data_IF_986147700522
#
_entry.id   IF_986147700522
#
_cell.length_a   1.000
_cell.length_b   1.000
_cell.length_c   1.000
_cell.angle_alpha   90.00
_cell.angle_beta   90.00
_cell.angle_gamma   90.00
#
_symmetry.space_group_name_H-M   'P 1'
#
loop_
_entity.id
_entity.type
_entity.pdbx_description
1 polymer ?
#
# COMPACT_ATOMS: atom_id res chain seq x y z
N UNK A 1 4.44 80.05 32.91
CA UNK A 1 5.77 79.38 32.62
C UNK A 1 5.95 78.68 31.57
N UNK A 2 7.37 78.90 30.99
CA UNK A 2 7.42 78.61 29.34
C UNK A 2 7.41 76.92 29.10
N UNK A 3 6.98 76.41 27.93
CA UNK A 3 7.00 75.90 26.50
C UNK A 3 8.99 75.40 26.46
N UNK A 4 9.09 73.97 26.41
CA UNK A 4 8.76 73.03 25.18
C UNK A 4 8.57 71.69 25.35
N UNK A 5 8.47 70.78 24.13
CA UNK A 5 8.60 69.50 23.77
C UNK A 5 9.79 69.73 22.94
N UNK A 6 11.04 68.69 23.05
CA UNK A 6 10.91 67.28 22.53
C UNK A 6 11.88 66.41 23.32
N UNK A 7 11.88 65.01 22.79
CA UNK A 7 13.15 64.26 22.94
C UNK A 7 12.99 63.08 24.64
N UNK A 8 12.55 61.72 24.10
CA UNK A 8 13.39 60.39 24.83
C UNK A 8 12.92 59.96 23.72
N UNK A 9 14.31 59.56 22.93
CA UNK A 9 14.39 58.33 22.09
C UNK A 9 14.63 57.30 23.23
N UNK A 10 14.64 56.59 22.86
CA UNK A 10 15.96 54.84 23.57
C UNK A 10 14.01 54.15 24.73
N UNK A 11 13.28 53.45 24.04
CA UNK A 11 13.33 52.00 24.18
C UNK A 11 12.41 51.29 23.28
N UNK A 12 13.38 50.92 22.06
CA UNK A 12 13.32 49.71 21.44
C UNK A 12 14.29 48.57 21.30
N UNK A 13 14.23 47.87 22.72
CA UNK A 13 14.75 46.78 23.39
C UNK A 13 13.70 45.51 23.85
N UNK A 14 13.57 44.99 23.80
CA UNK A 14 12.30 43.81 23.87
C UNK A 14 11.37 43.65 22.77
N UNK A 15 12.02 43.34 21.77
CA UNK A 15 11.15 42.12 21.17
C UNK A 15 12.63 40.82 20.66
N UNK A 16 12.13 39.97 21.73
CA UNK A 16 12.72 38.61 21.93
C UNK A 16 12.39 38.12 20.66
N UNK A 17 13.62 37.31 20.57
CA UNK A 17 13.70 36.55 18.83
C UNK A 17 12.43 35.17 18.81
N UNK A 18 11.83 35.59 18.45
CA UNK A 18 10.51 34.70 18.38
C UNK A 18 9.49 35.43 17.32
N UNK A 19 10.23 35.35 15.73
CA UNK A 19 9.53 35.17 14.64
C UNK A 19 10.23 34.86 13.44
N UNK A 20 11.99 34.02 13.66
CA UNK A 20 12.29 33.63 12.64
C UNK A 20 11.31 31.92 12.00
N UNK A 21 10.78 32.17 11.05
CA UNK A 21 10.28 31.36 10.26
C UNK A 21 12.00 30.42 10.05
N UNK A 22 11.49 29.30 10.26
CA UNK A 22 12.73 28.32 10.55
C UNK A 22 13.63 28.32 8.84
N UNK A 23 14.59 28.77 9.14
CA UNK A 23 15.23 28.53 7.69
C UNK A 23 14.89 27.36 6.62
N UNK A 24 14.14 27.62 5.43
CA UNK A 24 14.18 26.44 4.46
C UNK A 24 15.23 25.45 4.64
N UNK A 25 14.35 23.87 4.65
CA UNK A 25 15.62 23.19 4.63
C UNK A 25 16.05 22.67 3.40
N UNK A 26 17.57 22.36 3.20
CA UNK A 26 17.63 22.26 1.59
C UNK A 26 16.98 21.56 0.44
N UNK A 27 16.91 21.97 0.08
CA UNK A 27 15.89 20.87 -1.05
C UNK A 27 14.15 21.85 -0.79
N UNK A 28 13.93 22.53 0.00
CA UNK A 28 12.33 22.48 0.14
C UNK A 28 12.10 23.26 -0.70
N UNK A 29 12.59 24.49 -2.04
CA UNK A 29 11.98 24.41 -3.03
C UNK A 29 12.02 23.47 -4.34
N UNK A 30 12.93 22.39 -4.47
CA UNK A 30 12.67 21.13 -5.24
C UNK A 30 11.69 20.57 -4.94
N UNK A 31 11.19 19.99 -3.79
CA UNK A 31 10.28 19.54 -3.16
C UNK A 31 8.88 20.16 -3.75
N UNK A 32 9.01 21.38 -3.10
CA UNK A 32 7.52 22.04 -4.14
C UNK A 32 7.52 22.05 -5.39
N UNK A 33 8.48 22.44 -6.27
CA UNK A 33 8.55 22.08 -7.58
C UNK A 33 7.80 20.36 -8.21
N UNK A 34 8.27 19.75 -7.50
CA UNK A 34 8.26 18.27 -7.60
C UNK A 34 6.81 17.86 -7.21
N UNK A 35 6.12 18.73 -6.08
CA UNK A 35 4.58 18.42 -5.61
C UNK A 35 3.84 19.09 -7.01
N UNK A 36 4.28 20.35 -7.33
CA UNK A 36 3.55 21.25 -8.76
C UNK A 36 3.32 20.16 -9.65
N UNK A 37 4.82 19.44 -10.47
CA UNK A 37 4.96 18.48 -11.47
C UNK A 37 3.50 17.31 -11.11
N UNK A 38 3.44 17.04 -9.88
CA UNK A 38 2.44 15.76 -9.47
C UNK A 38 1.12 16.02 -9.36
N UNK A 39 0.93 17.55 -9.25
CA UNK A 39 -0.56 18.22 -9.41
C UNK A 39 -0.56 18.55 -10.59
N UNK A 40 0.19 18.62 -11.79
CA UNK A 40 0.09 18.67 -12.83
C UNK A 40 0.03 17.45 -14.10
N UNK A 41 -0.09 16.31 -12.56
CA UNK A 41 -0.26 14.75 -13.38
C UNK A 41 1.13 14.72 -14.18
N UNK A 42 2.43 15.78 -14.12
CA UNK A 42 3.65 14.93 -14.95
C UNK A 42 4.61 14.08 -13.64
N UNK A 43 4.22 13.29 -13.44
CA UNK A 43 4.92 12.06 -12.40
C UNK A 43 6.67 12.03 -12.35
N UNK A 44 6.82 11.71 -14.30
CA UNK A 44 7.92 11.81 -14.41
C UNK A 44 8.93 13.29 -14.15
N UNK A 45 8.17 14.07 -14.36
CA UNK A 45 9.53 15.12 -13.93
C UNK A 45 9.68 15.96 -12.61
N UNK A 46 8.42 15.14 -12.08
CA UNK A 46 8.31 15.55 -9.97
C UNK A 46 9.91 14.16 -9.87
N UNK A 47 9.09 13.09 -10.47
CA UNK A 47 9.95 11.93 -9.92
C UNK A 47 11.83 12.51 -10.23
N UNK A 48 11.94 13.05 -11.53
CA UNK A 48 13.31 13.20 -12.17
C UNK A 48 13.44 14.65 -11.11
N UNK A 49 12.91 15.89 -10.72
CA UNK A 49 13.13 16.35 -9.75
C UNK A 49 14.32 16.32 -8.51
N UNK A 50 13.49 15.04 -7.70
CA UNK A 50 13.72 14.32 -6.42
C UNK A 50 14.68 13.07 -6.38
N UNK A 51 15.00 12.82 -7.89
CA UNK A 51 16.26 12.12 -8.23
C UNK A 51 17.64 13.17 -8.33
N UNK A 52 17.60 14.28 -9.00
CA UNK A 52 18.29 15.06 -9.42
C UNK A 52 18.79 15.87 -7.72
N UNK A 53 18.38 15.65 -6.63
CA UNK A 53 17.55 16.22 -5.77
C UNK A 53 19.01 15.44 -4.75
N UNK A 54 18.83 13.88 -4.62
CA UNK A 54 19.07 12.85 -4.41
C UNK A 54 20.71 12.91 -4.86
N UNK A 55 21.18 12.68 -6.33
CA UNK A 55 22.22 12.90 -6.66
C UNK A 55 23.17 13.91 -6.32
N UNK A 56 22.84 15.58 -5.84
CA UNK A 56 23.61 16.67 -5.47
C UNK A 56 23.62 16.74 -4.09
N UNK A 57 22.93 15.56 -3.41
CA UNK A 57 23.05 15.24 -1.69
C UNK A 57 23.48 14.23 -1.29
N UNK A 58 24.98 13.65 -1.74
CA UNK A 58 24.95 12.26 -1.63
C UNK A 58 25.61 12.40 -0.03
N UNK A 59 25.19 11.30 0.75
CA UNK A 59 25.18 10.98 1.82
C UNK A 59 24.07 11.50 3.29
N UNK A 60 23.30 12.55 2.49
CA UNK A 60 22.15 12.97 3.44
C UNK A 60 20.99 12.01 3.22
N UNK A 61 20.75 10.90 3.88
CA UNK A 61 20.33 9.66 4.06
C UNK A 61 18.61 10.32 4.37
N UNK A 62 18.32 11.63 4.95
CA UNK A 62 17.14 12.02 5.59
C UNK A 62 16.42 12.99 4.51
N UNK A 63 17.27 13.31 3.84
CA UNK A 63 16.65 13.97 2.79
C UNK A 63 16.76 12.52 1.69
N UNK A 64 17.16 11.85 1.64
CA UNK A 64 16.99 10.55 0.66
C UNK A 64 16.00 10.17 0.91
N UNK A 65 15.76 9.74 2.56
CA UNK A 65 13.94 9.24 2.92
C UNK A 65 13.25 9.98 2.26
N UNK A 66 13.20 11.16 2.64
CA UNK A 66 11.71 12.12 2.35
C UNK A 66 11.40 11.90 0.85
N UNK A 67 12.30 12.33 -0.06
CA UNK A 67 11.93 12.22 -1.26
C UNK A 67 12.01 10.93 -2.23
N UNK A 68 12.21 9.92 -2.02
CA UNK A 68 11.90 8.32 -1.92
C UNK A 68 10.67 8.45 -1.89
N UNK A 69 9.87 8.78 -0.31
CA UNK A 69 9.01 8.68 0.07
C UNK A 69 7.87 9.44 -0.23
N UNK A 70 8.53 10.68 -1.19
CA UNK A 70 7.42 11.38 -2.00
C UNK A 70 7.42 10.52 -3.73
N UNK A 71 8.33 10.14 -3.89
CA UNK A 71 8.08 9.25 -5.16
C UNK A 71 7.70 7.99 -5.18
N UNK A 72 7.65 7.07 -4.24
CA UNK A 72 6.50 5.80 -3.91
C UNK A 72 5.11 6.44 -3.53
N UNK A 73 4.92 7.72 -2.86
CA UNK A 73 3.10 8.04 -3.15
C UNK A 73 3.36 8.10 -4.14
N UNK A 74 3.62 8.69 -4.90
CA UNK A 74 4.08 9.52 -6.23
C UNK A 74 3.52 8.44 -7.48
N UNK A 75 4.26 7.35 -7.32
CA UNK A 75 3.81 5.97 -7.63
C UNK A 75 2.92 5.62 -7.98
N UNK A 76 2.22 5.44 -6.38
CA UNK A 76 0.57 4.80 -6.43
C UNK A 76 -0.24 5.90 -6.96
N UNK A 77 -0.09 7.42 -6.96
CA UNK A 77 -0.69 8.31 -7.37
C UNK A 77 -1.02 8.33 -8.82
N UNK A 78 -0.21 8.04 -9.78
CA UNK A 78 0.42 7.65 -10.89
C UNK A 78 -0.56 6.86 -11.48
N UNK A 79 -0.71 5.54 -10.69
CA UNK A 79 -1.43 4.34 -10.70
C UNK A 79 -3.19 4.85 -10.52
N UNK A 80 -3.47 5.41 -9.56
CA UNK A 80 -4.79 6.01 -9.23
C UNK A 80 -5.29 6.87 -10.98
N UNK A 81 -4.45 7.73 -11.11
CA UNK A 81 -4.58 8.74 -11.87
C UNK A 81 -4.78 8.08 -13.65
N UNK A 82 -4.00 6.66 -13.67
CA UNK A 82 -4.55 5.99 -15.10
C UNK A 82 -5.19 5.11 -14.85
N UNK A 83 -5.71 4.63 -14.16
CA UNK A 83 -6.82 3.94 -13.88
C UNK A 83 -8.05 4.83 -14.44
N UNK A 84 -8.11 5.85 -13.41
CA UNK A 84 -9.28 6.90 -13.40
C UNK A 84 -8.91 7.97 -13.94
N UNK A 85 -8.49 8.43 -15.16
CA UNK A 85 -8.37 9.78 -16.33
C UNK A 85 -9.18 10.90 -16.12
N UNK A 86 -10.81 10.39 -16.03
CA UNK A 86 -11.70 11.02 -15.83
C UNK A 86 -12.07 11.91 -14.44
N UNK A 87 -11.40 11.04 -13.36
CA UNK A 87 -11.78 11.24 -12.46
C UNK A 87 -10.63 12.72 -11.90
N UNK A 88 -10.03 13.10 -12.25
CA UNK A 88 -9.31 14.46 -12.34
C UNK A 88 -8.63 14.16 -11.04
N UNK A 89 -7.87 13.13 -10.95
CA UNK A 89 -6.93 12.66 -9.66
C UNK A 89 -5.34 12.74 -11.05
N UNK A 90 -4.52 13.40 -10.10
CA UNK A 90 -4.59 13.34 -8.62
C UNK A 90 -5.02 14.59 -8.13
N UNK A 91 -5.82 15.94 -8.88
CA UNK A 91 -6.63 17.25 -8.78
C UNK A 91 -7.81 17.23 -7.83
N UNK A 92 -8.35 15.98 -7.83
CA UNK A 92 -9.66 15.85 -7.13
C UNK A 92 -9.22 15.39 -5.44
N UNK A 93 -8.11 14.85 -5.22
CA UNK A 93 -7.77 14.41 -4.28
C UNK A 93 -7.00 15.88 -3.71
N UNK A 94 -6.51 16.70 -4.44
CA UNK A 94 -6.06 18.33 -4.06
C UNK A 94 -6.92 19.33 -3.66
N UNK A 95 -8.28 19.20 -4.10
CA UNK A 95 -9.76 19.41 -3.90
C UNK A 95 -10.23 19.92 -2.84
N UNK A 96 -9.84 18.62 -2.12
CA UNK A 96 -10.59 18.39 -0.86
C UNK A 96 -9.26 18.72 0.39
N UNK A 97 -7.92 18.35 -0.04
CA UNK A 97 -7.00 18.89 0.93
C UNK A 97 -6.84 20.57 0.79
N UNK A 98 -7.50 21.35 -0.10
CA UNK A 98 -7.07 22.48 0.40
C UNK A 98 -6.08 23.56 -0.02
N UNK A 99 -4.92 23.08 -0.82
CA UNK A 99 -3.79 22.98 -1.61
C UNK A 99 -2.80 22.84 -0.44
N UNK A 100 -3.30 22.22 0.73
CA UNK A 100 -2.57 21.16 1.50
C UNK A 100 -1.47 20.22 1.06
N UNK A 101 -0.28 20.40 0.57
CA UNK A 101 0.38 19.36 -0.17
C UNK A 101 0.86 18.04 0.71
N UNK A 102 1.32 18.51 2.29
CA UNK A 102 1.23 17.69 3.56
C UNK A 102 -0.04 16.87 3.66
N UNK A 103 -1.22 17.30 4.10
CA UNK A 103 -2.38 16.72 3.74
C UNK A 103 -2.52 15.48 2.86
N UNK A 104 -2.09 15.84 1.96
CA UNK A 104 -2.46 15.16 0.33
C UNK A 104 -1.57 13.82 0.43
N UNK A 105 -0.45 13.79 0.91
CA UNK A 105 0.19 12.80 1.15
C UNK A 105 0.18 11.96 1.99
N UNK A 106 -0.38 12.95 3.25
CA UNK A 106 -0.99 11.72 4.65
C UNK A 106 -2.03 11.26 4.11
N UNK A 107 -3.16 11.64 3.28
CA UNK A 107 -4.27 11.14 2.33
C UNK A 107 -4.19 10.12 2.26
N UNK A 108 -3.20 10.01 0.86
CA UNK A 108 -2.38 8.78 0.10
C UNK A 108 -1.94 7.87 1.00
N UNK A 109 -1.18 7.99 1.76
CA UNK A 109 -0.55 7.04 2.69
C UNK A 109 -1.52 6.23 3.44
N UNK A 110 -2.79 7.43 4.16
CA UNK A 110 -3.88 6.54 4.91
C UNK A 110 -4.56 5.73 3.40
N UNK A 111 -4.53 5.98 2.63
CA UNK A 111 -5.24 5.47 1.45
C UNK A 111 -4.58 4.29 1.75
N UNK A 112 -3.30 3.88 1.50
CA UNK A 112 -2.43 2.41 1.34
C UNK A 112 -2.29 1.29 2.60
N UNK A 113 -2.61 2.82 3.41
CA UNK A 113 -2.70 1.55 4.80
C UNK A 113 -4.10 1.16 5.29
N UNK A 114 -5.38 1.41 4.39
CA UNK A 114 -6.54 1.43 4.79
C UNK A 114 -6.56 0.00 3.51
N UNK A 115 -6.35 0.00 2.57
CA UNK A 115 -5.94 -0.70 1.33
C UNK A 115 -5.94 -2.03 1.93
N UNK A 116 -4.57 -1.65 2.82
CA UNK A 116 -3.85 -3.07 3.14
C UNK A 116 -4.65 -3.66 3.94
N UNK A 117 -5.09 -2.86 5.29
CA UNK A 117 -5.78 -3.42 6.42
C UNK A 117 -7.43 -3.92 6.47
N UNK A 118 -7.86 -2.99 5.11
CA UNK A 118 -9.62 -3.12 4.69
C UNK A 118 -9.94 -2.68 5.85
N UNK A 119 -10.08 -1.59 6.44
CA UNK A 119 -10.40 -0.91 7.26
C UNK A 119 -9.71 0.64 7.71
N UNK A 120 -10.68 1.76 7.71
CA UNK A 120 -10.15 2.95 8.51
C UNK A 120 -11.14 3.84 8.41
N UNK A 121 -10.43 5.17 8.43
CA UNK A 121 -11.27 6.51 8.03
C UNK A 121 -12.27 6.96 6.97
N UNK A 122 -12.15 5.89 5.84
CA UNK A 122 -12.97 5.83 4.72
C UNK A 122 -14.27 4.51 4.57
N UNK A 123 -13.83 4.13 5.36
CA UNK A 123 -14.74 2.98 5.51
C UNK A 123 -15.79 3.27 6.61
N UNK A 124 -17.24 2.64 6.11
CA UNK A 124 -18.31 2.97 6.95
C UNK A 124 -18.37 1.88 8.43
N UNK A 125 -19.13 1.55 9.23
CA UNK A 125 -18.85 1.01 10.46
C UNK A 125 -18.85 -0.18 10.33
N UNK A 126 -17.77 -0.73 10.43
CA UNK A 126 -17.58 -2.28 10.61
C UNK A 126 -15.93 -2.23 9.63
N UNK A 127 -16.38 -1.73 9.23
CA UNK A 127 -14.94 -1.68 7.85
C UNK A 127 -15.61 -1.87 6.73
N UNK A 128 -16.95 -1.82 6.82
CA UNK A 128 -17.61 -1.79 5.09
C UNK A 128 -17.24 -0.74 4.19
N UNK A 129 -17.18 -0.94 3.05
CA UNK A 129 -16.79 0.56 1.81
C UNK A 129 -17.84 0.42 1.04
N UNK A 130 -18.07 1.31 0.93
CA UNK A 130 -19.35 1.51 0.19
C UNK A 130 -19.52 1.29 -1.58
N UNK A 131 -19.89 0.57 -2.46
CA UNK A 131 -19.80 0.15 -4.03
C UNK A 131 -20.47 1.74 -4.31
N UNK A 132 -19.08 1.82 -5.26
CA UNK A 132 -18.04 1.43 -5.54
C UNK A 132 -17.36 2.33 -4.25
N UNK A 133 -16.30 1.44 -3.95
CA UNK A 133 -15.09 2.26 -2.97
C UNK A 133 -14.84 3.51 -3.36
N UNK A 134 -14.06 4.01 -2.78
CA UNK A 134 -13.16 5.01 -3.31
C UNK A 134 -11.89 4.88 -4.37
N UNK A 135 -12.05 5.27 -5.55
CA UNK A 135 -11.05 5.02 -6.37
C UNK A 135 -9.49 4.15 -6.06
N UNK A 136 -8.59 5.63 -4.60
CA UNK A 136 -7.52 4.87 -4.33
C UNK A 136 -7.44 3.65 -4.13
N UNK A 137 -8.18 3.05 -3.48
CA UNK A 137 -8.66 1.46 -2.74
C UNK A 137 -9.08 0.77 -3.57
N UNK A 138 -9.86 0.88 -4.56
CA UNK A 138 -9.99 -0.29 -6.18
C UNK A 138 -9.13 -0.27 -6.25
N UNK A 139 -7.92 0.52 -7.26
CA UNK A 139 -6.92 0.52 -7.67
C UNK A 139 -5.97 -0.15 -7.57
N UNK A 140 -5.99 -0.50 -5.79
CA UNK A 140 -4.97 -1.77 -5.75
C UNK A 140 -5.75 -3.13 -4.88
N UNK A 141 -7.25 -2.94 -4.75
CA UNK A 141 -8.16 -4.13 -5.13
C UNK A 141 -8.57 -4.72 -6.21
N UNK A 142 -8.46 -4.23 -7.20
CA UNK A 142 -8.76 -4.72 -8.38
C UNK A 142 -10.11 -5.26 -8.36
N UNK A 143 -11.18 -5.34 -7.29
CA UNK A 143 -12.39 -5.72 -7.47
C UNK A 143 -13.35 -5.55 -8.57
N UNK A 144 -13.36 -4.50 -9.40
CA UNK A 144 -14.22 -4.46 -10.59
C UNK A 144 -13.32 -5.31 -12.01
N UNK A 145 -14.58 -6.44 -12.35
CA UNK A 145 -14.03 -6.91 -13.49
C UNK A 145 -14.00 -6.52 -14.75
N UNK A 146 -15.08 -5.27 -14.64
CA UNK A 146 -15.20 -4.72 -15.74
C UNK A 146 -14.69 -3.63 -16.47
N UNK A 147 -13.32 -3.18 -15.96
CA UNK A 147 -12.38 -1.90 -16.36
C UNK A 147 -11.12 -2.07 -16.31
N UNK A 148 -10.69 -2.10 -17.59
CA UNK A 148 -9.36 -2.65 -18.01
C UNK A 148 -8.16 -1.65 -16.89
N UNK A 149 -8.19 -2.15 -15.86
CA UNK A 149 -6.95 -1.46 -14.64
C UNK A 149 -5.79 -1.54 -15.60
N UNK A 150 -4.91 -0.39 -15.47
CA UNK A 150 -3.05 -0.49 -15.31
C UNK A 150 -2.82 -1.25 -14.54
N UNK A 151 -1.64 -2.63 -15.61
CA UNK A 151 -1.54 -3.62 -14.69
C UNK A 151 -0.88 -3.35 -13.61
N UNK A 152 -0.58 -4.00 -12.20
CA UNK A 152 0.58 -3.05 -11.22
C UNK A 152 1.83 -3.37 -11.14
N UNK A 153 2.22 -4.57 -12.27
CA UNK A 153 3.76 -4.51 -12.73
C UNK A 153 4.02 -3.41 -13.44
N UNK A 154 3.49 -2.68 -14.03
CA UNK A 154 3.81 -1.51 -14.26
C UNK A 154 4.08 -0.40 -13.77
N UNK A 155 3.79 -0.34 -12.31
CA UNK A 155 4.30 0.54 -11.39
C UNK A 155 5.31 0.50 -10.93
N UNK A 156 6.13 1.56 -10.96
CA UNK A 156 7.37 1.57 -10.49
C UNK A 156 7.72 1.17 -9.19
N UNK A 157 8.58 0.43 -9.24
CA UNK A 157 8.87 -0.25 -7.71
C UNK A 157 10.61 0.61 -6.76
N UNK A 158 10.86 1.39 -7.55
CA UNK A 158 12.84 1.81 -7.69
C UNK A 158 12.51 2.71 -6.52
N UNK A 159 11.77 3.46 -6.19
CA UNK A 159 11.42 4.13 -4.92
C UNK A 159 11.08 3.19 -3.08
N UNK A 160 10.29 2.42 -3.98
CA UNK A 160 9.98 1.45 -2.30
C UNK A 160 11.43 0.88 -2.08
N UNK A 161 11.74 -0.29 -3.24
CA UNK A 161 12.69 -0.93 -3.01
C UNK A 161 14.07 -0.38 -2.23
N UNK A 162 14.74 1.23 -2.84
CA UNK A 162 15.24 1.99 -2.30
C UNK A 162 14.98 2.50 -0.63
N UNK A 163 13.62 2.49 -0.20
CA UNK A 163 13.39 2.80 0.89
C UNK A 163 13.62 1.18 1.61
N UNK A 164 13.37 0.02 1.25
CA UNK A 164 13.58 -0.79 1.98
C UNK A 164 15.00 -0.93 2.06
N UNK A 165 16.02 -0.77 0.84
CA UNK A 165 17.44 -0.32 1.22
C UNK A 165 18.01 -0.14 2.29
N UNK A 166 17.17 1.36 2.20
CA UNK A 166 17.94 2.39 3.46
C UNK A 166 17.29 1.43 4.59
N UNK A 167 16.40 1.08 5.16
CA UNK A 167 16.27 0.42 6.00
C UNK A 167 16.30 -1.26 6.49
N UNK A 168 17.17 -1.77 5.80
CA UNK A 168 18.42 -2.98 5.62
C UNK A 168 19.44 -2.47 6.02
N UNK A 169 19.92 -1.28 5.47
CA UNK A 169 21.01 -0.28 6.22
C UNK A 169 21.38 0.17 7.50
N UNK A 170 20.13 0.00 8.17
CA UNK A 170 19.82 0.77 9.19
C UNK A 170 19.75 2.17 9.33
N UNK A 171 19.28 2.81 8.41
CA UNK A 171 19.37 4.40 8.09
C UNK A 171 17.76 4.69 8.14
N UNK A 172 16.99 3.59 8.09
CA UNK A 172 15.30 3.91 8.49
C UNK A 172 14.76 2.65 9.77
N UNK A 173 14.00 3.55 10.63
CA UNK A 173 13.35 2.77 11.59
C UNK A 173 11.98 1.68 10.61
N UNK A 174 11.85 0.51 11.31
CA UNK A 174 10.79 -0.41 10.62
C UNK A 174 9.06 -0.09 10.53
N UNK A 175 8.87 1.05 11.95
CA UNK A 175 7.79 2.00 11.89
C UNK A 175 8.16 3.26 11.16
N UNK A 176 8.63 3.53 10.56
CA UNK A 176 9.17 4.90 9.45
C UNK A 176 7.77 5.19 8.83
N UNK A 177 7.57 5.41 8.41
CA UNK A 177 6.16 6.13 7.52
C UNK A 177 6.21 5.60 6.48
N UNK A 178 7.52 6.19 5.61
CA UNK A 178 7.93 5.80 4.57
C UNK A 178 8.37 4.02 4.05
N UNK A 179 8.71 3.30 5.46
CA UNK A 179 8.80 1.88 5.22
C UNK A 179 7.74 1.13 5.15
N UNK A 180 6.35 1.71 6.04
CA UNK A 180 5.27 1.29 6.16
C UNK A 180 4.37 1.81 4.60
N UNK A 181 4.47 2.43 3.82
CA UNK A 181 3.87 2.79 2.96
C UNK A 181 4.70 2.21 1.84
N UNK A 182 6.21 1.99 1.37
CA UNK A 182 6.93 1.05 0.29
C UNK A 182 6.37 -0.53 0.54
N UNK A 183 6.16 -0.77 1.57
CA UNK A 183 5.89 -2.33 1.90
C UNK A 183 4.44 -2.89 1.40
N UNK A 184 3.65 -1.55 1.90
CA UNK A 184 1.96 -2.35 1.54
C UNK A 184 1.96 -2.10 0.25
N UNK A 185 2.67 -1.16 -0.44
CA UNK A 185 2.88 -1.06 -1.95
C UNK A 185 3.66 -2.01 -2.34
N UNK A 186 4.76 -2.08 -2.44
CA UNK A 186 5.37 -3.33 -2.76
C UNK A 186 4.41 -4.48 -2.64
N UNK A 187 3.91 -5.11 -1.56
CA UNK A 187 2.64 -6.24 -0.90
C UNK A 187 1.87 -6.24 -2.00
N UNK A 188 0.84 -5.00 -2.70
CA UNK A 188 0.26 -5.28 -3.68
C UNK A 188 0.77 -5.72 -5.03
N UNK A 189 1.86 -5.22 -5.36
CA UNK A 189 2.69 -5.48 -6.51
C UNK A 189 3.25 -6.94 -6.45
N UNK A 190 3.98 -7.15 -5.35
CA UNK A 190 4.59 -8.78 -5.21
C UNK A 190 2.93 -9.96 -5.18
N UNK A 191 2.18 -9.57 -4.53
CA UNK A 191 0.89 -10.28 -4.39
C UNK A 191 0.29 -10.44 -6.24
N UNK A 192 0.44 -9.46 -6.74
CA UNK A 192 -0.30 -9.56 -8.35
C UNK A 192 0.76 -10.12 -9.17
N UNK A 193 1.84 -9.67 -9.08
CA UNK A 193 3.22 -10.85 -9.53
C UNK A 193 2.96 -12.25 -9.14
N UNK A 194 2.52 -13.00 -8.31
CA UNK A 194 2.66 -14.27 -7.92
C UNK A 194 3.86 -13.99 -6.87
N UNK A 195 4.43 -13.15 -6.47
CA UNK A 195 5.44 -13.42 -5.95
C UNK A 195 5.24 -13.08 -4.32
N UNK A 196 4.36 -14.52 -3.30
CA UNK A 196 4.20 -14.49 -2.06
C UNK A 196 5.02 -15.12 -1.42
N UNK A 197 6.40 -15.23 -1.11
CA UNK A 197 7.25 -15.01 -0.43
C UNK A 197 7.85 -13.63 -0.01
N UNK A 198 8.00 -12.98 -1.02
CA UNK A 198 8.53 -11.75 -1.05
C UNK A 198 7.16 -11.45 -0.02
N UNK A 199 5.66 -11.15 -0.62
CA UNK A 199 4.47 -10.21 0.04
C UNK A 199 4.63 -10.43 1.52
N UNK A 200 5.18 -11.81 1.52
CA UNK A 200 4.65 -12.90 3.21
C UNK A 200 5.54 -12.04 4.23
N UNK A 201 6.82 -11.62 3.43
CA UNK A 201 7.92 -11.13 4.18
C UNK A 201 7.39 -9.65 4.55
N UNK A 202 7.53 -8.96 3.62
CA UNK A 202 6.38 -7.75 3.75
C UNK A 202 5.26 -7.36 4.86
N UNK A 203 5.05 -8.94 4.72
CA UNK A 203 3.11 -8.57 5.09
C UNK A 203 3.77 -9.03 6.94
N UNK A 204 4.74 -9.50 7.37
CA UNK A 204 5.33 -9.77 8.63
C UNK A 204 6.18 -8.69 9.10
N UNK A 205 6.89 -8.12 8.19
CA UNK A 205 7.65 -6.79 8.16
C UNK A 205 6.89 -5.44 8.63
N UNK A 206 5.88 -5.33 7.95
CA UNK A 206 4.61 -4.33 8.67
C UNK A 206 4.08 -5.04 10.15
N UNK A 207 4.07 -6.53 10.17
CA UNK A 207 3.40 -6.64 11.88
C UNK A 207 4.07 -6.27 13.21
N UNK A 208 5.14 -6.35 12.42
CA UNK A 208 6.66 -6.10 13.83
C UNK A 208 7.12 -4.48 13.62
N UNK A 209 6.81 -4.02 12.54
CA UNK A 209 6.53 -2.69 12.51
C UNK A 209 5.59 -1.96 13.49
N UNK A 210 4.55 -2.39 13.51
CA UNK A 210 3.32 -2.34 13.94
C UNK A 210 2.68 -2.81 15.34
N UNK A 211 3.83 -3.02 16.23
CA UNK A 211 3.98 -3.82 17.19
C UNK A 211 3.01 -4.87 17.47
N UNK A 212 2.98 -5.96 16.60
CA UNK A 212 1.50 -6.90 16.62
C UNK A 212 0.18 -5.96 16.75
N UNK A 213 -0.21 -4.87 16.38
CA UNK A 213 -1.68 -4.28 16.52
C UNK A 213 -2.22 -5.49 16.10
N UNK A 214 -3.62 -5.10 16.64
CA UNK A 214 -4.58 -6.33 15.98
C UNK A 214 -5.37 -6.53 14.21
N UNK A 215 -5.54 -5.33 14.06
CA UNK A 215 -5.82 -5.04 12.97
C UNK A 215 -4.60 -5.09 11.32
N UNK A 216 -3.62 -4.96 11.90
CA UNK A 216 -2.19 -5.81 11.14
C UNK A 216 -2.12 -6.86 11.82
N UNK A 217 -2.03 -7.77 12.42
CA UNK A 217 -2.14 -9.10 12.49
C UNK A 217 -3.21 -9.73 12.04
N UNK A 218 -4.49 -9.66 12.13
CA UNK A 218 -5.82 -10.08 11.04
C UNK A 218 -5.46 -9.45 9.42
N UNK A 219 -5.08 -8.89 9.05
CA UNK A 219 -4.60 -8.21 7.14
C UNK A 219 -3.49 -9.62 7.48
N UNK A 220 -2.50 -9.71 8.25
CA UNK A 220 -1.47 -11.07 8.20
C UNK A 220 -2.25 -12.11 8.14
N UNK A 221 -3.03 -12.83 8.79
CA UNK A 221 -3.76 -14.03 9.05
C UNK A 221 -4.14 -14.10 7.65
N UNK A 222 -5.15 -13.17 7.34
CA UNK A 222 -6.12 -13.22 6.45
C UNK A 222 -5.25 -13.35 4.92
N UNK A 223 -4.06 -12.47 5.08
CA UNK A 223 -3.32 -12.78 3.18
C UNK A 223 -2.77 -14.51 3.58
N UNK A 224 -2.08 -15.37 4.80
CA UNK A 224 -1.69 -16.14 4.61
C UNK A 224 -2.76 -17.52 4.68
N UNK A 225 -4.07 -16.79 4.59
CA UNK A 225 -5.11 -17.49 4.53
C UNK A 225 -5.90 -17.84 3.38
N UNK A 226 -5.60 -16.65 2.59
CA UNK A 226 -5.89 -16.42 0.90
C UNK A 226 -5.11 -17.34 0.18
N UNK A 227 -3.66 -17.19 0.64
CA UNK A 227 -2.82 -17.67 -0.03
C UNK A 227 -2.29 -19.41 0.46
N UNK A 228 -3.48 -19.90 1.45
CA UNK A 228 -3.52 -21.00 1.71
C UNK A 228 -2.02 -21.32 2.21
N UNK A 229 -1.22 -20.58 3.28
CA UNK A 229 0.05 -20.77 3.27
C UNK A 229 -0.24 -21.73 4.21
N UNK A 230 1.07 -22.88 4.99
CA UNK A 230 0.76 -23.85 6.09
C UNK A 230 1.53 -22.67 7.45
N UNK A 231 1.47 -21.22 7.55
CA UNK A 231 1.63 -20.40 8.29
C UNK A 231 0.56 -19.91 8.54
N UNK A 232 -0.77 -20.09 8.04
CA UNK A 232 -2.18 -19.41 8.13
C UNK A 232 -2.82 -20.03 9.64
N UNK A 233 -2.90 -21.76 9.57
CA UNK A 233 -3.14 -22.32 11.14
C UNK A 233 -2.75 -21.76 12.43
N UNK A 234 -1.24 -21.28 12.51
CA UNK A 234 -1.04 -20.78 14.02
C UNK A 234 -1.20 -19.38 13.90
N UNK A 235 -0.89 -18.52 12.62
CA UNK A 235 -1.82 -17.19 13.07
C UNK A 235 -2.81 -17.25 13.11
N UNK A 236 -3.83 -17.76 12.51
CA UNK A 236 -5.30 -18.02 12.63
C UNK A 236 -5.79 -18.50 14.34
N UNK A 237 -5.21 -19.10 14.87
CA UNK A 237 -5.17 -19.72 16.08
C UNK A 237 -4.80 -18.34 17.00
N UNK A 238 -3.63 -17.90 17.07
CA UNK A 238 -3.19 -16.96 17.45
C UNK A 238 -3.98 -15.48 17.48
N UNK A 239 -4.62 -15.25 16.43
CA UNK A 239 -5.20 -14.06 16.18
C UNK A 239 -6.28 -14.51 17.03
N UNK A 240 -7.20 -15.66 16.65
CA UNK A 240 -8.89 -16.10 17.28
C UNK A 240 -8.02 -15.76 19.59
N UNK A 241 -7.60 -16.69 19.79
CA UNK A 241 -6.99 -16.29 21.43
C UNK A 241 -6.76 -14.96 21.43
N UNK A 242 -6.49 -14.08 20.45
CA UNK A 242 -6.00 -12.61 21.20
C UNK A 242 -7.67 -12.16 21.11
N UNK A 243 -8.49 -12.33 20.24
CA UNK A 243 -9.87 -11.76 19.64
C UNK A 243 -10.56 -12.00 20.96
N UNK A 244 -10.78 -13.69 21.32
CA UNK A 244 -11.80 -14.21 22.36
C UNK A 244 -11.77 -13.35 23.81
N UNK A 245 -10.46 -12.89 23.97
CA UNK A 245 -10.16 -12.36 25.52
C UNK A 245 -11.32 -11.17 25.70
N UNK A 246 -11.72 -11.18 27.04
CA UNK A 246 -13.05 -10.25 27.10
C UNK A 246 -12.08 -8.90 27.26
N UNK A 247 -13.01 -8.20 26.15
CA UNK A 247 -11.77 -6.69 26.42
C UNK A 247 -12.94 -5.71 26.03
N UNK A 248 -12.32 -4.31 26.96
CA UNK A 248 -13.33 -2.87 27.20
C UNK A 248 -12.66 -2.26 25.40
N UNK A 249 -11.79 -3.06 24.61
CA UNK A 249 -10.93 -2.10 23.51
C UNK A 249 -11.89 -1.97 22.27
N UNK A 250 -12.15 -1.17 22.05
CA UNK A 250 -13.31 -1.14 20.70
C UNK A 250 -12.49 -1.43 19.22
N UNK A 251 -11.19 -1.55 19.30
CA UNK A 251 -10.14 -1.54 18.36
C UNK A 251 -9.86 -3.24 17.82
N UNK A 252 -10.18 -4.11 19.25
CA UNK A 252 -10.22 -5.22 18.89
C UNK A 252 -11.76 -5.89 18.55
N UNK A 253 -13.01 -4.66 18.98
CA UNK A 253 -14.37 -5.66 18.69
C UNK A 253 -14.59 -5.41 17.45
N UNK A 254 -14.00 -4.30 17.07
CA UNK A 254 -13.87 -4.12 15.40
C UNK A 254 -13.04 -5.19 14.50
N UNK A 255 -11.99 -5.65 14.82
CA UNK A 255 -11.18 -6.48 14.15
C UNK A 255 -11.91 -8.29 14.48
N UNK A 256 -12.65 -8.19 15.13
CA UNK A 256 -13.42 -9.43 15.86
C UNK A 256 -14.94 -9.12 15.02
N UNK A 257 -15.28 -8.69 14.20
CA UNK A 257 -16.49 -8.66 13.63
C UNK A 257 -16.01 -8.70 11.72
N UNK A 258 -14.86 -8.29 11.81
CA UNK A 258 -14.13 -7.82 10.44
C UNK A 258 -13.33 -9.45 9.84
N UNK A 259 -13.30 -10.15 11.38
CA UNK A 259 -12.60 -11.64 11.15
C UNK A 259 -13.46 -12.63 11.07
N UNK A 260 -14.83 -12.44 11.42
CA UNK A 260 -16.29 -13.15 11.43
C UNK A 260 -15.80 -14.53 9.90
N UNK A 261 -15.76 -13.54 9.30
CA UNK A 261 -16.00 -14.56 7.86
C UNK A 261 -14.65 -15.58 7.94
N UNK A 262 -13.32 -14.87 7.97
CA UNK A 262 -12.10 -15.34 8.28
C UNK A 262 -12.30 -17.04 9.17
N UNK A 263 -12.96 -16.73 10.27
CA UNK A 263 -13.34 -17.42 11.74
C UNK A 263 -14.14 -19.01 11.20
N UNK A 264 -15.24 -18.40 10.19
CA UNK A 264 -16.60 -19.19 9.22
C UNK A 264 -15.74 -20.19 8.61
N UNK A 265 -14.80 -19.98 7.86
CA UNK A 265 -14.31 -20.68 6.85
C UNK A 265 -13.38 -21.26 7.38
N UNK A 266 -12.43 -21.03 8.55
CA UNK A 266 -11.63 -21.78 9.66
C UNK A 266 -11.95 -23.02 10.49
N UNK A 267 -13.73 -22.65 10.80
CA UNK A 267 -14.19 -23.61 11.71
C UNK A 267 -15.28 -24.53 10.66
N UNK A 268 -15.29 -24.28 9.40
CA UNK A 268 -15.83 -25.38 8.29
C UNK A 268 -15.32 -26.75 8.12
N UNK A 269 -15.97 -27.91 8.17
CA UNK A 269 -15.37 -29.01 7.93
C UNK A 269 -14.63 -28.83 6.51
N UNK A 270 -13.09 -29.36 6.05
CA UNK A 270 -12.86 -29.22 4.81
C UNK A 270 -13.25 -29.67 3.73
N UNK A 271 -13.52 -28.46 2.52
CA UNK A 271 -14.04 -29.18 1.57
C UNK A 271 -14.01 -30.58 1.30
N UNK A 272 -15.13 -31.34 1.10
CA UNK A 272 -15.11 -32.48 0.54
C UNK A 272 -13.88 -33.10 -0.11
N UNK A 273 -13.04 -34.14 0.27
CA UNK A 273 -12.37 -34.88 -0.90
C UNK A 273 -12.79 -34.72 -2.23
N UNK A 274 -12.41 -34.45 -3.24
CA UNK A 274 -13.24 -34.40 -4.40
C UNK A 274 -13.05 -36.33 -4.82
N UNK A 275 -14.14 -36.54 -5.33
CA UNK A 275 -14.66 -38.22 -5.34
C UNK A 275 -13.98 -38.34 -7.02
N UNK A 276 -13.56 -39.82 -6.79
CA UNK A 276 -12.90 -39.86 -8.12
C UNK A 276 -14.24 -39.78 -9.31
N UNK A 277 -13.57 -39.31 -10.40
CA UNK A 277 -14.61 -38.96 -11.51
C UNK A 277 -14.80 -37.95 -11.92
N UNK A 278 -14.72 -36.73 -11.43
CA UNK A 278 -15.22 -35.50 -11.57
C UNK A 278 -14.40 -35.10 -12.91
N UNK A 279 -14.85 -34.15 -14.02
CA UNK A 279 -14.20 -33.85 -15.20
C UNK A 279 -12.78 -32.37 -14.90
N UNK A 280 -11.91 -33.16 -15.02
CA UNK A 280 -10.54 -32.25 -14.83
C UNK A 280 -10.45 -30.70 -14.84
N UNK A 281 -11.06 -30.28 -15.96
CA UNK A 281 -11.62 -28.69 -16.58
C UNK A 281 -11.99 -28.28 -15.68
N UNK A 282 -13.58 -28.43 -14.57
CA UNK A 282 -13.85 -27.56 -13.33
C UNK A 282 -12.64 -27.25 -12.18
N UNK A 283 -11.38 -28.18 -12.43
CA UNK A 283 -10.63 -27.97 -11.27
C UNK A 283 -9.55 -26.74 -11.24
N UNK A 284 -9.74 -25.47 -12.68
CA UNK A 284 -9.13 -24.65 -12.86
C UNK A 284 -9.79 -23.25 -12.95
N UNK A 285 -9.39 -22.40 -12.12
CA UNK A 285 -9.61 -20.88 -11.87
C UNK A 285 -10.37 -20.77 -10.61
N UNK A 286 -10.52 -20.83 -9.36
CA UNK A 286 -11.16 -19.52 -8.88
C UNK A 286 -10.04 -18.68 -7.97
N UNK A 287 -9.64 -17.51 -8.15
CA UNK A 287 -8.31 -16.87 -7.36
C UNK A 287 -8.15 -17.47 -5.81
N UNK A 288 -8.74 -18.79 -5.62
CA UNK A 288 -8.19 -19.26 -4.15
C UNK A 288 -7.75 -20.44 -4.63
N UNK A 289 -7.13 -20.80 -5.76
CA UNK A 289 -6.81 -21.88 -6.39
C UNK A 289 -5.83 -22.18 -7.01
N UNK A 290 -4.42 -21.11 -6.40
CA UNK A 290 -3.03 -22.20 -7.22
C UNK A 290 -2.79 -23.66 -6.66
N UNK A 291 -2.67 -24.58 -7.43
CA UNK A 291 -3.12 -25.91 -7.11
C UNK A 291 -1.63 -25.88 -6.39
N UNK A 292 -0.95 -25.40 -6.41
CA UNK A 292 0.68 -25.89 -5.89
C UNK A 292 0.45 -25.24 -4.13
N UNK A 293 0.13 -23.90 -4.06
CA UNK A 293 -0.50 -23.38 -3.08
C UNK A 293 -1.07 -24.63 -1.96
N UNK A 294 -2.51 -25.23 -2.70
CA UNK A 294 -3.83 -26.62 -1.77
C UNK A 294 -2.34 -27.36 -1.10
N UNK A 295 -1.26 -28.01 -2.30
CA UNK A 295 -0.51 -29.03 -2.35
C UNK A 295 0.04 -29.10 -1.72
N UNK A 296 0.89 -27.34 -0.93
CA UNK A 296 2.02 -27.15 -0.12
C UNK A 296 0.81 -27.05 1.38
N UNK A 297 0.11 -26.81 1.11
CA UNK A 297 -0.87 -26.55 2.68
C UNK A 297 -1.26 -28.25 3.29
N UNK A 298 -1.59 -29.18 2.68
CA UNK A 298 -2.20 -30.30 2.36
C UNK A 298 -0.60 -30.80 3.50
N UNK A 299 0.43 -30.31 3.28
CA UNK A 299 1.37 -30.36 4.26
C UNK A 299 2.75 -31.40 3.77
N UNK A 300 2.82 -31.27 2.12
CA UNK A 300 3.95 -32.38 1.46
C UNK A 300 5.64 -31.35 1.47
N UNK A 301 5.29 -30.39 1.51
CA UNK A 301 6.70 -29.58 1.67
C UNK A 301 6.86 -28.71 2.61
N UNK A 302 7.36 -28.79 3.80
CA UNK A 302 8.00 -26.62 4.13
C UNK A 302 9.59 -26.80 3.68
N UNK A 303 9.70 -25.03 3.95
CA UNK A 303 10.83 -24.83 3.76
C UNK A 303 11.22 -24.44 1.71
N UNK A 304 10.20 -24.58 0.98
CA UNK A 304 10.86 -24.78 -0.68
C UNK A 304 9.20 -23.68 -0.99
N UNK A 305 8.84 -22.52 -0.26
CA UNK A 305 7.91 -21.60 -0.64
C UNK A 305 8.52 -20.25 -1.71
N UNK A 306 9.89 -20.32 -1.86
CA UNK A 306 10.63 -19.69 -2.81
C UNK A 306 10.44 -20.21 -3.92
N UNK A 307 11.14 -21.36 -3.81
CA UNK A 307 10.86 -22.08 -5.53
C UNK A 307 9.45 -22.76 -5.73
N UNK A 308 8.80 -22.61 -4.99
CA UNK A 308 7.07 -22.98 -5.51
C UNK A 308 7.06 -21.42 -6.53
N UNK A 309 7.75 -20.34 -5.35
CA UNK A 309 6.82 -18.89 -6.15
C UNK A 309 7.62 -18.49 -7.31
N UNK A 310 8.87 -18.97 -7.62
CA UNK A 310 9.48 -19.18 -8.46
C UNK A 310 8.79 -19.76 -9.90
N UNK A 311 8.43 -21.40 -9.73
CA UNK A 311 7.54 -22.34 -10.39
C UNK A 311 6.69 -21.25 -10.93
N UNK A 312 5.23 -21.24 -10.12
CA UNK A 312 4.75 -19.93 -10.00
C UNK A 312 4.49 -18.99 -11.10
N UNK A 313 5.65 -18.15 -10.63
CA UNK A 313 6.13 -17.18 -12.26
C UNK A 313 6.25 -17.67 -12.96
N UNK A 314 7.20 -18.77 -13.44
CA UNK A 314 7.50 -19.42 -14.75
C UNK A 314 6.62 -19.83 -15.41
N UNK A 315 5.60 -20.59 -14.76
CA UNK A 315 4.67 -21.56 -15.40
C UNK A 315 3.36 -20.99 -15.76
N UNK A 316 2.83 -19.43 -15.13
CA UNK A 316 1.69 -18.81 -15.28
C UNK A 316 1.77 -17.51 -15.17
N UNK A 317 3.60 -16.51 -15.49
CA UNK A 317 2.90 -14.99 -16.18
C UNK A 317 3.35 -14.62 -17.26
N UNK A 318 3.38 -15.81 -18.41
CA UNK A 318 3.06 -14.60 -19.71
C UNK A 318 1.94 -15.45 -20.54
N UNK A 319 1.52 -16.27 -20.28
CA UNK A 319 -0.06 -17.13 -21.02
C UNK A 319 -1.08 -16.51 -20.21
N UNK A 320 -1.41 -15.77 -19.32
CA UNK A 320 -2.82 -15.35 -19.06
C UNK A 320 -2.59 -14.02 -18.98
N UNK A 321 -1.80 -13.26 -19.34
CA UNK A 321 -1.40 -11.89 -20.24
C UNK A 321 -1.94 -11.90 -21.73
N UNK A 322 -1.20 -13.12 -22.40
CA UNK A 322 -1.73 -13.45 -23.44
C UNK A 322 -3.53 -13.34 -24.05
N UNK A 323 -3.85 -13.92 -23.11
CA UNK A 323 -5.52 -14.43 -22.87
C UNK A 323 -6.24 -12.98 -22.02
N UNK A 324 -5.67 -12.33 -21.84
CA UNK A 324 -6.07 -10.82 -21.13
C UNK A 324 -6.03 -9.94 -23.12
N UNK A 325 -4.79 -10.13 -23.69
CA UNK A 325 -4.60 -9.20 -24.38
C UNK A 325 -5.47 -9.83 -26.19
N UNK A 326 -5.49 -11.05 -25.80
CA UNK A 326 -6.44 -12.01 -27.22
C UNK A 326 -7.85 -11.49 -26.87
N UNK A 327 -8.29 -11.25 -26.03
CA UNK A 327 -9.91 -11.05 -25.69
C UNK A 327 -10.16 -9.73 -25.71
N UNK A 328 -9.12 -8.84 -25.78
CA UNK A 328 -8.87 -7.26 -26.13
C UNK A 328 -8.77 -7.50 -27.59
N UNK A 329 -8.11 -8.11 -28.12
CA UNK A 329 -7.97 -8.12 -29.97
C UNK A 329 -9.03 -8.34 -30.80
N UNK A 330 -10.33 -9.51 -29.83
CA UNK A 330 -11.17 -9.58 -30.93
C UNK A 330 -12.60 -9.05 -30.66
N UNK A 331 -12.70 -7.58 -29.98
CA UNK A 331 -13.28 -7.01 -30.31
C UNK A 331 -13.05 -5.98 -31.03
N UNK A 332 -11.90 -5.90 -31.76
CA UNK A 332 -11.26 -4.90 -32.34
C UNK A 332 -11.41 -5.28 -34.13
N UNK A 333 -11.85 -6.46 -33.96
CA UNK A 333 -11.56 -7.33 -35.75
C UNK A 333 -13.10 -8.02 -35.39
N UNK A 334 -14.56 -6.84 -35.07
CA UNK A 334 -15.72 -7.47 -35.89
C UNK A 334 -16.00 -5.94 -36.93
N UNK A 335 -15.89 -6.28 -38.16
CA UNK A 335 -15.92 -5.27 -38.73
C UNK A 335 -17.84 -5.87 -39.55
N UNK A 336 -18.49 -4.74 -38.90
CA UNK A 336 -20.14 -4.66 -39.61
C UNK A 336 -20.91 -5.21 -39.21
#
# INVERSE_FOLDING_TARGET
MKIPVPVFLALCLWAGPANRCPAASPGDEIFREAEEAYLDGNFKLGGQKLEDLIASHPGDFDLAARALHRMCLSDYADLVSRDWPSGGFPRGLFKVSGRDHSRMWESLSGFLEEAFLEYGRHAREGGVYPFPPPRALESLWRKRADYPLTPLKEVSTSAADRILALRHSGYLENDSSAVVDASILLYFIRRNQKRYEEASSLVDGLVEAKNGGVDWLLARAKFHAEISSNRAEPLLRSLFAKLDKPRVDKAATRASIRARPLRQAFSAPPPERILPGQPWIRQLTSEREDPAWKTFSDGFIQGLEEQIDLWIQGTFSEVEDEVYLARHHLERVAPL
#
